data_IF_862108066323
#
_entry.id   IF_862108066323
#
_cell.length_a   1.000
_cell.length_b   1.000
_cell.length_c   1.000
_cell.angle_alpha   90.00
_cell.angle_beta   90.00
_cell.angle_gamma   90.00
#
_symmetry.space_group_name_H-M   'P 1'
#
loop_
_entity.id
_entity.type
_entity.pdbx_description
1 polymer ?
#
# COMPACT_ATOMS: atom_id res chain seq x y z
N UNK A 1 -11.82 7.01 11.45
CA UNK A 1 -10.87 8.15 10.42
C UNK A 1 -9.97 6.63 10.38
N UNK A 2 -9.42 6.31 8.98
CA UNK A 2 -9.50 5.31 8.42
C UNK A 2 -7.67 5.59 8.53
N UNK A 3 -7.17 4.45 9.28
CA UNK A 3 -5.32 4.47 9.14
C UNK A 3 -4.94 3.39 8.45
N UNK A 4 -3.83 4.12 7.62
CA UNK A 4 -3.07 3.52 6.13
C UNK A 4 -1.89 3.22 6.29
N UNK A 5 -1.16 1.82 6.40
CA UNK A 5 0.01 1.98 6.31
C UNK A 5 0.64 1.92 5.13
N UNK A 6 1.80 2.61 4.88
CA UNK A 6 2.48 3.24 3.57
C UNK A 6 3.68 2.74 3.63
N UNK A 7 4.40 1.52 3.08
CA UNK A 7 5.42 0.87 3.06
C UNK A 7 6.41 1.11 1.26
N UNK A 8 6.77 2.34 1.48
CA UNK A 8 7.60 3.04 0.54
C UNK A 8 9.14 3.73 1.18
N UNK A 9 9.79 3.04 0.20
CA UNK A 9 11.20 4.04 0.35
C UNK A 9 11.60 5.29 0.11
N UNK A 10 11.25 5.92 -1.23
CA UNK A 10 11.40 7.33 -1.92
C UNK A 10 10.84 8.42 -0.90
N UNK A 11 11.69 9.08 0.04
CA UNK A 11 11.84 10.10 0.66
C UNK A 11 10.45 10.92 0.21
N UNK A 12 11.02 11.55 -1.29
CA UNK A 12 10.25 12.33 -2.36
C UNK A 12 8.93 11.87 -2.32
N UNK A 13 8.40 10.64 -2.14
CA UNK A 13 7.13 10.12 -2.65
C UNK A 13 6.38 10.29 -1.47
N UNK A 14 6.59 10.01 -0.24
CA UNK A 14 6.88 9.67 0.75
C UNK A 14 6.32 10.98 1.37
N UNK A 15 7.16 11.97 1.27
CA UNK A 15 6.55 13.34 1.53
C UNK A 15 5.26 13.80 1.05
N UNK A 16 4.98 13.82 -0.35
CA UNK A 16 3.93 14.13 -1.14
C UNK A 16 3.01 12.87 -1.13
N UNK A 17 2.80 12.06 -0.66
CA UNK A 17 1.94 10.91 -0.27
C UNK A 17 1.05 11.44 1.31
N UNK A 18 2.04 12.05 2.26
CA UNK A 18 1.99 12.05 3.33
C UNK A 18 1.70 13.16 3.56
N UNK A 19 1.29 14.10 3.07
CA UNK A 19 0.80 15.36 2.94
C UNK A 19 -0.72 15.06 2.04
N UNK A 20 -1.16 14.53 1.01
CA UNK A 20 -2.11 14.47 0.22
C UNK A 20 -3.37 13.48 1.15
N UNK A 21 -2.33 12.35 1.83
CA UNK A 21 -3.31 11.41 2.76
C UNK A 21 -3.67 12.13 4.20
N UNK A 22 -2.80 13.01 4.49
CA UNK A 22 -3.54 13.50 6.08
C UNK A 22 -4.87 15.00 5.65
N UNK A 23 -4.34 15.51 4.18
CA UNK A 23 -5.02 16.37 3.77
C UNK A 23 -6.72 15.71 3.64
N UNK A 24 -6.89 14.35 3.16
CA UNK A 24 -7.71 13.66 2.94
C UNK A 24 -8.56 12.92 4.37
N UNK A 25 -7.51 13.26 5.58
CA UNK A 25 -8.00 12.91 6.88
C UNK A 25 -7.57 11.12 7.27
N UNK A 26 -6.76 10.96 6.71
CA UNK A 26 -6.23 9.55 7.02
C UNK A 26 -5.57 9.61 8.20
N UNK A 27 -5.43 8.70 9.19
CA UNK A 27 -3.95 8.45 9.90
C UNK A 27 -2.99 7.75 9.26
N UNK A 28 -2.32 7.87 9.40
CA UNK A 28 -0.65 7.48 8.55
C UNK A 28 0.33 6.90 9.48
N UNK A 29 0.81 5.63 8.96
CA UNK A 29 1.76 5.39 9.62
C UNK A 29 3.20 5.05 7.83
N UNK A 30 3.78 5.48 8.44
CA UNK A 30 4.94 5.21 6.78
C UNK A 30 6.35 4.35 7.48
N UNK A 31 6.89 3.41 7.01
CA UNK A 31 7.86 2.24 6.64
C UNK A 31 8.50 2.31 5.60
N UNK A 32 9.72 1.89 5.79
CA UNK A 32 10.50 2.02 4.59
C UNK A 32 11.16 0.76 4.26
N UNK A 33 10.98 -0.63 4.88
CA UNK A 33 11.45 -1.67 4.55
C UNK A 33 10.74 -2.50 5.07
N UNK A 34 11.02 -4.03 4.41
CA UNK A 34 10.22 -4.95 4.92
C UNK A 34 10.30 -5.34 6.44
N UNK A 35 11.59 -4.88 7.11
CA UNK A 35 11.31 -5.46 8.47
C UNK A 35 10.67 -4.67 9.08
N UNK A 36 10.77 -2.76 8.96
CA UNK A 36 9.83 -2.39 9.71
C UNK A 36 8.48 -2.15 9.50
N UNK A 37 7.91 -2.61 8.37
CA UNK A 37 6.87 -2.83 8.44
C UNK A 37 6.25 -4.20 8.76
N UNK A 38 6.92 -5.75 8.83
CA UNK A 38 6.54 -7.00 9.73
C UNK A 38 6.46 -6.41 11.03
N UNK A 39 7.42 -5.66 11.76
CA UNK A 39 7.00 -5.13 13.05
C UNK A 39 6.24 -4.10 13.58
N UNK A 40 5.80 -3.72 12.66
CA UNK A 40 4.96 -2.72 12.80
C UNK A 40 3.01 -2.86 12.35
N UNK A 41 3.28 -3.99 11.76
CA UNK A 41 2.24 -4.75 11.23
C UNK A 41 1.30 -5.45 12.74
N UNK A 42 2.16 -6.22 13.38
CA UNK A 42 1.93 -6.76 14.24
C UNK A 42 1.35 -5.43 15.58
N UNK A 43 1.26 -4.75 15.69
CA UNK A 43 1.45 -3.92 16.72
C UNK A 43 0.32 -2.96 16.50
N UNK A 44 -0.43 -2.55 15.12
CA UNK A 44 -1.42 -1.70 14.86
C UNK A 44 -2.70 -2.28 14.17
N UNK A 45 -3.68 -1.86 13.85
CA UNK A 45 -5.03 -2.20 12.71
C UNK A 45 -4.87 -1.40 12.02
N UNK A 46 -4.42 -1.75 10.78
CA UNK A 46 -4.67 -0.58 9.45
C UNK A 46 -6.12 -1.04 8.63
N UNK A 47 -6.74 0.24 8.20
CA UNK A 47 -7.42 -0.04 7.06
C UNK A 47 -7.43 -0.27 5.52
N UNK A 48 -5.89 -0.07 5.42
CA UNK A 48 -5.45 -0.10 3.85
C UNK A 48 -4.09 -0.08 4.38
N UNK A 49 -3.53 -1.16 3.00
CA UNK A 49 -1.93 -1.03 2.72
C UNK A 49 -1.61 -0.48 1.49
N UNK A 50 -0.58 0.59 1.29
CA UNK A 50 -0.34 1.11 0.29
C UNK A 50 1.26 0.37 0.29
N UNK A 51 1.68 -0.27 -0.22
CA UNK A 51 3.12 -1.13 -0.64
C UNK A 51 3.63 -1.00 -1.99
N UNK A 52 4.77 -0.53 -1.82
CA UNK A 52 5.35 -0.42 -2.79
C UNK A 52 6.51 -1.79 -3.22
N UNK A 53 6.73 -2.10 -4.51
CA UNK A 53 7.00 -3.63 -4.90
C UNK A 53 8.66 -3.91 -4.53
N UNK A 54 9.72 -2.58 -4.97
CA UNK A 54 10.66 -2.36 -4.77
C UNK A 54 10.90 -1.68 -3.91
N UNK A 55 11.97 -2.96 -2.30
CA UNK A 55 12.36 -1.96 -1.78
C UNK A 55 13.44 -2.40 -1.06
N UNK A 56 14.16 -2.01 -0.12
CA UNK A 56 16.10 -2.33 0.05
C UNK A 56 16.09 -3.27 0.41
N UNK A 57 15.06 -4.32 0.73
CA UNK A 57 15.26 -5.51 1.85
C UNK A 57 14.24 -6.78 1.22
N UNK A 58 14.11 -6.39 0.33
CA UNK A 58 13.44 -7.46 -0.67
C UNK A 58 11.79 -7.10 -1.31
N UNK A 59 10.55 -7.17 -1.43
CA UNK A 59 9.56 -7.32 -2.25
C UNK A 59 8.08 -6.89 -1.49
N UNK A 60 7.59 -5.66 -2.19
CA UNK A 60 5.91 -5.77 -1.20
C UNK A 60 5.14 -6.89 -1.21
N UNK A 61 5.21 -7.84 -2.48
CA UNK A 61 4.98 -8.95 -2.86
C UNK A 61 4.87 -9.97 -1.86
N UNK A 62 6.15 -10.02 -0.96
CA UNK A 62 6.89 -10.47 0.14
C UNK A 62 5.62 -10.04 1.33
N UNK A 63 5.54 -9.00 1.94
CA UNK A 63 4.49 -8.33 2.56
C UNK A 63 3.21 -9.23 2.56
N UNK A 64 2.59 -8.62 1.48
CA UNK A 64 1.32 -9.02 1.26
C UNK A 64 1.20 -10.59 1.20
N UNK A 65 2.03 -11.64 0.94
CA UNK A 65 1.66 -12.84 1.43
C UNK A 65 1.14 -13.35 2.66
N UNK A 66 2.34 -12.65 3.19
CA UNK A 66 2.53 -12.78 5.08
C UNK A 66 0.88 -12.14 5.76
N UNK A 67 0.58 -11.10 5.17
CA UNK A 67 -0.49 -10.42 5.24
C UNK A 67 -1.53 -11.37 5.17
N UNK A 68 -1.99 -11.90 3.76
CA UNK A 68 -3.16 -12.37 3.49
C UNK A 68 -3.08 -13.98 4.44
N UNK A 69 -2.24 -14.34 5.27
CA UNK A 69 -2.43 -15.62 5.81
C UNK A 69 -3.14 -15.08 7.16
N UNK A 70 -3.52 -13.67 7.37
CA UNK A 70 -4.35 -14.07 8.38
C UNK A 70 -5.19 -12.30 8.67
N UNK A 71 -5.27 -11.81 6.79
CA UNK A 71 -6.28 -10.59 7.18
C UNK A 71 -6.30 -10.74 5.20
N UNK A 72 -7.57 -9.84 5.31
CA UNK A 72 -7.83 -9.37 4.33
C UNK A 72 -7.93 -7.81 4.07
N UNK A 73 -7.29 -7.42 4.93
CA UNK A 73 -7.00 -5.69 4.55
C UNK A 73 -6.78 -5.40 3.41
N UNK A 74 -7.50 -4.10 2.55
CA UNK A 74 -7.30 -3.80 1.34
C UNK A 74 -5.92 -3.72 1.00
N UNK A 75 -5.42 -3.93 -0.23
CA UNK A 75 -4.21 -3.69 -0.43
C UNK A 75 -4.05 -3.17 -1.81
N UNK A 76 -2.86 -2.09 -2.53
CA UNK A 76 -3.06 -1.18 -3.40
C UNK A 76 -1.23 -1.55 -3.60
N UNK A 77 -0.60 -2.00 -4.68
CA UNK A 77 0.92 -1.89 -5.04
C UNK A 77 1.20 -0.41 -5.59
N UNK A 78 1.95 -0.03 -5.05
CA UNK A 78 2.78 0.82 -6.44
C UNK A 78 3.82 0.52 -6.87
N UNK A 79 4.28 0.67 -8.16
CA UNK A 79 5.51 -0.06 -8.76
C UNK A 79 5.65 1.04 -9.81
N UNK A 80 7.11 0.59 -10.02
CA UNK A 80 7.30 1.39 -11.58
C UNK A 80 7.22 0.12 -12.88
N UNK A 81 6.90 -1.07 -12.49
CA UNK A 81 6.65 -1.88 -13.46
C UNK A 81 5.21 -1.84 -14.09
N UNK A 82 5.00 -1.64 -15.10
CA UNK A 82 3.80 -1.96 -15.70
C UNK A 82 3.95 -3.19 -17.00
N UNK A 83 4.61 -4.08 -16.68
CA UNK A 83 4.56 -5.04 -17.21
C UNK A 83 3.71 -6.51 -16.40
N UNK A 84 2.52 -6.99 -17.74
CA UNK A 84 1.63 -7.67 -17.28
C UNK A 84 1.79 -8.76 -16.54
N UNK A 85 2.52 -8.92 -16.77
CA UNK A 85 3.05 -10.29 -15.60
C UNK A 85 3.26 -10.13 -14.10
N UNK A 86 3.89 -8.79 -13.95
CA UNK A 86 3.43 -8.15 -12.66
C UNK A 86 2.79 -8.00 -11.78
N UNK A 87 1.65 -6.97 -12.78
CA UNK A 87 0.45 -6.89 -12.63
C UNK A 87 -1.04 -8.25 -12.04
N UNK A 88 -0.55 -9.50 -12.89
CA UNK A 88 -1.29 -10.33 -13.10
C UNK A 88 -0.69 -11.08 -11.01
N UNK A 89 0.43 -11.01 -11.40
CA UNK A 89 1.57 -11.51 -10.08
C UNK A 89 0.63 -10.86 -8.68
N UNK A 90 0.81 -9.82 -8.97
CA UNK A 90 0.46 -8.96 -7.99
C UNK A 90 -1.32 -9.32 -7.17
N UNK A 91 -1.97 -9.05 -8.21
CA UNK A 91 -3.11 -9.53 -7.58
C UNK A 91 -3.86 -10.77 -7.71
N UNK A 92 -3.10 -11.36 -8.08
CA UNK A 92 -2.86 -13.68 -7.73
C UNK A 92 -2.44 -13.54 -6.53
N UNK A 93 -1.50 -12.21 -5.25
CA UNK A 93 -1.00 -13.00 -4.24
C UNK A 93 -2.03 -12.09 -3.04
N UNK A 94 -3.22 -11.41 -3.93
CA UNK A 94 -3.89 -10.74 -3.16
C UNK A 94 -4.01 -9.40 -3.24
N UNK A 95 -3.12 -8.96 -3.91
CA UNK A 95 -3.58 -7.03 -4.02
C UNK A 95 -5.11 -6.52 -4.62
N UNK A 96 -5.33 -5.92 -3.96
CA UNK A 96 -6.79 -5.12 -4.56
C UNK A 96 -6.85 -4.24 -5.65
N UNK A 97 -5.77 -3.78 -5.90
CA UNK A 97 -5.42 -2.89 -6.92
C UNK A 97 -3.64 -2.39 -7.37
N UNK A 98 -3.69 -2.29 -8.39
CA UNK A 98 -1.88 -2.02 -8.82
C UNK A 98 -1.88 -0.94 -9.55
N UNK A 99 -1.01 0.52 -8.99
CA UNK A 99 -0.73 1.24 -9.71
C UNK A 99 0.79 1.48 -10.27
N UNK A 100 0.45 2.22 -11.17
CA UNK A 100 2.20 2.27 -12.18
C UNK A 100 2.77 3.48 -11.68
N UNK A 101 3.58 3.76 -11.22
CA UNK A 101 4.42 5.19 -11.13
C UNK A 101 4.89 5.40 -12.47
N UNK A 102 4.76 6.98 -13.15
CA UNK A 102 4.14 8.02 -12.70
C UNK A 102 2.46 7.99 -12.18
N UNK A 103 2.01 8.31 -11.69
CA UNK A 103 0.48 8.51 -11.22
C UNK A 103 0.40 9.81 -10.52
N UNK A 104 -0.86 9.99 -11.01
CA UNK A 104 -1.59 11.49 -10.18
C UNK A 104 -2.15 10.73 -9.27
N UNK A 105 -1.86 11.81 -7.58
CA UNK A 105 -2.52 11.55 -6.50
C UNK A 105 -3.99 11.47 -5.96
N UNK A 106 -4.53 12.44 -7.14
CA UNK A 106 -6.27 12.03 -7.55
C UNK A 106 -6.64 10.96 -7.49
N UNK A 107 -5.88 10.14 -8.14
CA UNK A 107 -6.11 8.86 -9.05
C UNK A 107 -6.03 8.09 -7.71
N UNK A 108 -4.85 7.86 -7.31
CA UNK A 108 -4.56 7.17 -5.74
C UNK A 108 -5.78 6.89 -5.00
N UNK A 109 -5.65 8.96 -4.29
CA UNK A 109 -7.14 9.06 -3.47
C UNK A 109 -7.90 7.95 -4.04
N UNK A 110 -8.11 8.25 -5.07
CA UNK A 110 -9.63 8.10 -5.76
C UNK A 110 -9.85 6.17 -4.81
N UNK A 111 -8.74 5.58 -5.44
CA UNK A 111 -9.19 4.24 -5.68
C UNK A 111 -8.76 3.96 -3.85
N UNK A 112 -8.07 4.54 -3.04
CA UNK A 112 -8.00 4.35 -1.75
C UNK A 112 -9.79 4.51 -1.25
N UNK A 113 -10.26 5.41 -1.72
CA UNK A 113 -11.72 5.58 -1.04
C UNK A 113 -12.41 4.94 -1.31
N UNK A 114 -12.72 4.31 -2.39
CA UNK A 114 -12.95 3.29 -3.47
C UNK A 114 -12.74 1.66 -2.14
N UNK A 115 -12.06 1.26 -2.16
CA UNK A 115 -11.77 -0.05 -1.79
C UNK A 115 -11.62 0.30 0.21
N UNK A 116 -11.68 1.46 0.45
CA UNK A 116 -12.54 1.42 1.87
C UNK A 116 -14.01 1.66 1.67
N UNK A 117 -14.31 2.11 1.18
CA UNK A 117 -15.89 1.76 0.86
C UNK A 117 -16.31 0.58 0.59
N UNK A 118 -15.77 -0.43 -0.22
CA UNK A 118 -16.14 -1.94 -0.11
C UNK A 118 -15.71 -2.44 1.02
N UNK A 119 -14.95 -2.18 1.53
CA UNK A 119 -14.27 -3.44 2.98
C UNK A 119 -15.51 -2.83 4.49
N UNK A 120 -16.12 -1.58 4.48
CA UNK A 120 -17.17 -1.53 5.45
C UNK A 120 -18.17 -1.62 5.00
N UNK A 121 -18.58 -1.79 3.95
CA UNK A 121 -19.62 -1.79 3.43
C UNK A 121 -20.67 -3.73 2.72
#
# INVERSE_FOLDING_TARGET
MSKILLLEDDLSLINGLSFAFRKQGFELAVVRTLKEANELWGEGKYDLLVLDVSLPDGTGYEFCKKVRQVSKVPIIFLTASDEEMNIIMGLDIGGDDYITKPFKLGVLVSRINALLRRAKG
#
